data_IF_005853037167
#
_entry.id   IF_005853037167
#
_cell.length_a   1.000
_cell.length_b   1.000
_cell.length_c   1.000
_cell.angle_alpha   90.00
_cell.angle_beta   90.00
_cell.angle_gamma   90.00
#
_symmetry.space_group_name_H-M   'P 1'
#
loop_
_entity.id
_entity.type
_entity.pdbx_description
1 polymer ?
#
# COMPACT_ATOMS: atom_id res chain seq x y z
N UNK A 1 6.46 2.28 4.82
CA UNK A 1 5.93 2.60 5.56
C UNK A 1 6.17 3.93 6.40
N UNK A 2 7.21 4.25 6.97
CA UNK A 2 7.38 5.10 8.14
C UNK A 2 7.03 6.53 7.92
N UNK A 3 7.56 6.88 6.39
CA UNK A 3 6.86 8.99 6.26
C UNK A 3 5.21 8.80 5.89
N UNK A 4 4.75 7.66 5.10
CA UNK A 4 3.32 7.63 4.53
C UNK A 4 2.62 7.54 5.74
N UNK A 5 2.82 6.08 6.24
CA UNK A 5 1.92 5.95 7.39
C UNK A 5 1.31 7.13 8.62
N UNK A 6 0.66 7.72 8.56
CA UNK A 6 0.60 8.93 9.58
C UNK A 6 -0.09 8.59 11.03
N UNK A 7 -0.57 7.68 10.84
CA UNK A 7 -1.29 7.34 11.72
C UNK A 7 -0.09 5.98 12.96
N UNK A 8 1.18 5.88 12.51
CA UNK A 8 2.06 5.55 13.49
C UNK A 8 3.04 6.57 13.93
N UNK A 9 2.68 7.64 13.16
CA UNK A 9 3.43 9.27 13.84
C UNK A 9 2.54 9.51 14.68
N UNK A 10 2.98 10.05 16.00
CA UNK A 10 2.63 10.65 17.01
C UNK A 10 2.41 12.60 16.42
N UNK A 11 1.64 13.09 16.89
CA UNK A 11 0.62 14.29 16.65
C UNK A 11 0.56 14.87 15.27
N UNK A 12 -0.77 14.20 14.74
CA UNK A 12 -0.87 14.31 13.15
C UNK A 12 -2.53 13.96 12.88
N UNK A 13 -2.94 14.86 12.16
CA UNK A 13 -4.47 14.76 11.74
C UNK A 13 -4.72 13.70 11.23
N UNK A 14 -4.29 12.44 11.26
CA UNK A 14 -4.79 11.36 10.80
C UNK A 14 -5.22 9.94 11.91
N UNK A 15 -5.53 10.92 12.96
CA UNK A 15 -6.33 10.45 13.96
C UNK A 15 -7.41 9.91 14.08
N UNK A 16 -7.53 8.50 14.59
CA UNK A 16 -8.72 7.73 14.45
C UNK A 16 -8.57 7.18 15.54
N UNK A 17 -9.57 6.68 16.50
CA UNK A 17 -9.90 5.81 17.60
C UNK A 17 -10.57 4.33 17.27
N UNK A 18 -10.57 4.05 16.05
CA UNK A 18 -11.67 2.98 15.79
C UNK A 18 -10.35 2.23 15.08
N UNK A 19 -10.17 1.01 15.86
CA UNK A 19 -9.40 0.19 15.33
C UNK A 19 -8.97 -0.58 13.61
N UNK A 20 -10.68 -0.85 13.39
CA UNK A 20 -10.95 -1.45 12.17
C UNK A 20 -10.69 -0.43 10.84
N UNK A 21 -10.51 0.59 11.00
CA UNK A 21 -9.53 2.18 10.46
C UNK A 21 -7.97 2.03 9.98
N UNK A 22 -7.51 1.47 11.56
CA UNK A 22 -6.21 1.12 11.60
C UNK A 22 -5.62 0.34 10.29
N UNK A 23 -6.49 -1.39 10.72
CA UNK A 23 -6.08 -2.20 9.89
C UNK A 23 -6.14 -2.07 8.04
N UNK A 24 -7.61 -1.21 7.75
CA UNK A 24 -7.73 -0.53 6.81
C UNK A 24 -6.38 0.04 5.92
N UNK A 25 -6.23 1.37 6.68
CA UNK A 25 -4.78 1.70 6.00
C UNK A 25 -3.96 1.07 6.05
N UNK A 26 -3.62 -0.39 6.38
CA UNK A 26 -2.13 -0.83 6.96
C UNK A 26 -2.15 -1.83 5.82
N UNK A 27 -3.47 -2.16 5.67
CA UNK A 27 -3.99 -3.02 4.61
C UNK A 27 -4.04 -2.82 3.03
N UNK A 28 -4.48 -1.12 2.19
CA UNK A 28 -4.60 -0.39 1.28
C UNK A 28 -2.86 0.05 1.14
N UNK A 29 -2.25 0.53 2.17
CA UNK A 29 -1.39 0.57 2.43
C UNK A 29 0.35 -0.33 1.69
N UNK A 30 -0.21 -1.58 2.40
CA UNK A 30 1.02 -2.54 1.98
C UNK A 30 0.28 -2.97 0.60
N UNK A 31 -0.73 -3.19 0.59
CA UNK A 31 -1.03 -3.44 -0.96
C UNK A 31 -0.79 -2.55 -1.96
N UNK A 32 -0.79 -0.69 -1.87
CA UNK A 32 -0.43 -0.23 -2.91
C UNK A 32 1.29 -0.18 -2.83
N UNK A 33 1.62 -0.29 -2.03
CA UNK A 33 3.57 -0.53 -1.66
C UNK A 33 4.34 -1.35 -2.65
N UNK A 34 3.14 -2.53 -2.33
CA UNK A 34 3.68 -3.52 -3.14
C UNK A 34 3.90 -4.34 -4.39
N UNK A 35 2.08 -3.69 -5.17
CA UNK A 35 1.91 -4.17 -6.57
C UNK A 35 1.83 -2.94 -7.28
N UNK A 36 1.52 -1.66 -6.98
CA UNK A 36 1.31 -0.30 -7.74
C UNK A 36 2.81 0.44 -7.78
N UNK A 37 3.30 0.38 -6.60
CA UNK A 37 4.57 1.50 -6.39
C UNK A 37 6.01 0.48 -6.98
N UNK A 38 6.51 1.17 -7.85
CA UNK A 38 7.83 0.84 -8.51
C UNK A 38 8.87 1.54 -7.46
N UNK A 39 9.58 0.85 -7.40
CA UNK A 39 10.88 1.16 -6.44
C UNK A 39 12.65 1.23 -6.80
N UNK A 40 13.08 2.08 -7.00
CA UNK A 40 14.33 2.72 -7.69
C UNK A 40 15.43 1.86 -7.09
N UNK A 41 15.25 1.00 -5.75
CA UNK A 41 15.77 0.28 -5.00
C UNK A 41 16.19 -0.82 -5.89
N UNK A 42 15.19 -1.33 -6.41
CA UNK A 42 15.12 -2.57 -6.78
C UNK A 42 14.89 -2.64 -8.32
N UNK A 43 15.71 -1.45 -9.04
CA UNK A 43 15.83 -1.54 -10.43
C UNK A 43 14.63 -0.89 -11.37
N UNK A 44 13.19 -0.24 -10.66
CA UNK A 44 12.34 0.16 -11.38
C UNK A 44 11.45 -0.95 -11.08
N UNK A 45 11.39 -2.00 -10.71
CA UNK A 45 10.31 -3.08 -10.20
C UNK A 45 9.65 -2.82 -8.92
N UNK A 46 8.26 -3.31 -9.20
CA UNK A 46 7.57 -3.33 -7.86
C UNK A 46 8.27 -4.65 -6.41
N UNK A 47 7.88 -4.13 -5.32
CA UNK A 47 8.20 -5.58 -4.41
C UNK A 47 7.60 -6.87 -4.69
N UNK A 48 6.47 -6.90 -5.33
CA UNK A 48 5.57 -7.84 -6.01
C UNK A 48 6.09 -8.91 -6.82
N UNK A 49 7.07 -8.10 -7.62
CA UNK A 49 7.51 -8.05 -8.54
C UNK A 49 8.72 -9.32 -8.32
N UNK A 50 9.69 -8.30 -7.44
CA UNK A 50 10.87 -8.92 -7.11
C UNK A 50 10.48 -10.14 -6.34
N UNK A 51 9.40 -10.68 -5.31
CA UNK A 51 8.97 -11.50 -5.11
C UNK A 51 8.63 -12.43 -5.87
N UNK A 52 8.20 -12.82 -7.24
CA UNK A 52 7.73 -13.54 -8.27
C UNK A 52 6.06 -13.77 -8.00
N UNK A 53 6.08 -12.95 -7.18
CA UNK A 53 4.22 -12.77 -6.84
C UNK A 53 3.03 -12.57 -7.81
N UNK A 54 4.12 -11.25 -8.44
CA UNK A 54 3.12 -11.46 -10.16
C UNK A 54 4.36 -10.84 -10.71
N UNK A 55 4.40 -11.28 -12.28
CA UNK A 55 4.95 -11.14 -13.29
C UNK A 55 4.56 -9.03 -14.01
N UNK A 56 2.77 -8.86 -13.68
CA UNK A 56 2.63 -7.47 -14.36
C UNK A 56 2.82 -6.38 -12.88
N UNK A 57 3.09 -4.68 -13.68
CA UNK A 57 2.65 -3.86 -12.82
C UNK A 57 1.34 -3.67 -12.63
N UNK A 58 0.78 -3.38 -11.50
CA UNK A 58 -0.48 -2.79 -11.23
C UNK A 58 -1.14 -2.02 -11.26
N UNK A 59 -2.10 -1.35 -12.39
CA UNK A 59 -2.40 0.20 -12.28
C UNK A 59 -3.30 0.57 -11.37
N UNK A 60 -3.06 1.82 -10.98
CA UNK A 60 -4.19 2.58 -9.78
C UNK A 60 -5.52 1.53 -9.98
N UNK A 61 -5.76 1.78 -11.22
CA UNK A 61 -7.69 1.11 -11.71
C UNK A 61 -7.17 -0.29 -11.35
N UNK A 62 -6.30 -1.10 -11.68
CA UNK A 62 -6.44 -2.44 -10.94
C UNK A 62 -6.81 -2.66 -9.37
N UNK A 63 -6.09 -1.22 -8.62
CA UNK A 63 -6.34 -1.61 -7.51
C UNK A 63 -7.15 -0.75 -6.83
N UNK A 64 -8.51 -0.42 -7.11
CA UNK A 64 -9.37 0.41 -7.04
C UNK A 64 -10.69 -0.79 -7.42
N UNK A 65 -10.47 -1.36 -8.51
CA UNK A 65 -11.17 -2.04 -8.77
C UNK A 65 -11.14 -3.62 -7.94
N UNK A 66 -10.00 -4.12 -6.92
CA UNK A 66 -9.83 -4.77 -6.82
C UNK A 66 -10.55 -4.41 -4.84
N UNK A 67 -10.43 -3.21 -4.32
CA UNK A 67 -10.99 -2.61 -3.12
C UNK A 67 -12.77 -2.54 -3.66
N UNK A 68 -13.27 -2.35 -4.43
CA UNK A 68 -14.25 -2.29 -4.75
C UNK A 68 -14.96 -3.50 -4.90
N UNK A 69 -14.19 -4.88 -5.53
CA UNK A 69 -14.89 -5.89 -5.70
C UNK A 69 -14.30 -6.75 -4.38
N UNK A 70 -13.75 -6.69 -3.57
CA UNK A 70 -13.27 -7.47 -2.08
C UNK A 70 -14.61 -7.29 -1.35
#
# INVERSE_FOLDING_TARGET
>A
MRTQMRRFTRLTNAFSTKWENHVHLVALYTACYNFVKQHKSLGGITPAMAANVTMRLWSIEDFVTLVENG
#
